data_IF_382676474130
#
_entry.id   IF_382676474130
#
_cell.length_a   1.000
_cell.length_b   1.000
_cell.length_c   1.000
_cell.angle_alpha   90.00
_cell.angle_beta   90.00
_cell.angle_gamma   90.00
#
_symmetry.space_group_name_H-M   'P 1'
#
loop_
_entity.id
_entity.type
_entity.pdbx_description
1 polymer ?
#
# COMPACT_ATOMS: atom_id res chain seq x y z
N UNK A 1 56.18 -25.38 -16.32
CA UNK A 1 56.35 -25.06 -15.28
C UNK A 1 57.44 -23.99 -14.69
N UNK A 2 56.30 -22.90 -14.59
CA UNK A 2 55.85 -22.58 -13.01
C UNK A 2 57.22 -21.79 -12.58
N UNK A 3 57.12 -20.55 -12.19
CA UNK A 3 57.53 -19.39 -11.76
C UNK A 3 56.63 -19.24 -10.83
N UNK A 4 56.73 -19.21 -9.54
CA UNK A 4 56.50 -19.33 -8.00
C UNK A 4 56.30 -17.67 -8.05
N UNK A 5 55.31 -16.92 -6.80
CA UNK A 5 55.20 -15.63 -6.79
C UNK A 5 55.91 -14.50 -5.66
N UNK A 6 56.20 -13.54 -5.71
CA UNK A 6 56.96 -13.08 -4.92
C UNK A 6 57.00 -11.89 -5.32
N UNK A 7 56.09 -10.81 -4.62
CA UNK A 7 56.05 -9.24 -3.69
C UNK A 7 56.04 -7.93 -4.87
N UNK A 8 54.47 -7.64 -4.72
CA UNK A 8 53.75 -6.56 -4.65
C UNK A 8 53.15 -5.92 -3.66
N UNK A 9 53.81 -5.50 -3.00
CA UNK A 9 53.66 -4.61 -1.55
C UNK A 9 52.93 -2.81 -1.65
N UNK A 10 51.49 -3.14 -1.94
CA UNK A 10 50.61 -1.67 -2.01
C UNK A 10 50.49 -1.27 -0.88
N UNK A 11 50.74 0.10 -0.66
CA UNK A 11 50.49 0.81 0.96
C UNK A 11 49.42 0.93 1.59
N UNK A 12 49.32 0.36 2.79
CA UNK A 12 48.14 -0.20 3.85
C UNK A 12 47.37 0.99 4.36
N UNK A 13 47.88 2.35 3.77
CA UNK A 13 47.55 3.61 4.20
C UNK A 13 46.13 4.24 4.31
N UNK A 14 46.14 4.05 3.08
CA UNK A 14 44.80 4.23 2.18
C UNK A 14 43.36 3.97 2.55
N UNK A 15 43.48 2.67 2.85
CA UNK A 15 42.12 1.73 3.38
C UNK A 15 41.79 2.21 4.83
N UNK A 16 42.51 2.60 5.89
CA UNK A 16 42.18 2.69 7.07
C UNK A 16 41.96 3.92 7.17
N UNK A 17 42.07 5.15 6.30
CA UNK A 17 41.33 6.07 6.36
C UNK A 17 40.19 6.02 5.36
N UNK A 18 39.71 5.52 4.38
CA UNK A 18 38.29 5.79 4.28
C UNK A 18 37.44 4.70 4.89
N UNK A 19 37.96 3.65 5.46
CA UNK A 19 37.19 3.03 6.72
C UNK A 19 37.20 3.87 7.54
N UNK A 20 37.89 4.26 8.68
CA UNK A 20 37.64 5.58 9.32
C UNK A 20 36.59 7.23 9.11
N UNK A 21 37.19 7.34 7.58
CA UNK A 21 35.83 8.23 7.69
C UNK A 21 34.56 7.68 7.24
N UNK A 22 34.43 6.57 6.62
CA UNK A 22 33.05 6.08 6.57
C UNK A 22 32.36 5.44 7.77
N UNK A 23 33.32 5.37 8.87
CA UNK A 23 32.92 4.66 9.95
C UNK A 23 32.12 5.78 11.08
N UNK A 24 33.40 6.61 10.88
CA UNK A 24 33.09 8.07 11.57
C UNK A 24 31.62 8.87 10.97
N UNK A 25 31.40 9.20 9.50
CA UNK A 25 30.10 9.16 8.96
C UNK A 25 28.94 8.51 9.41
N UNK A 26 29.41 7.77 9.09
CA UNK A 26 28.06 6.17 9.43
C UNK A 26 27.61 6.52 11.26
N UNK A 27 28.60 6.51 12.11
CA UNK A 27 28.41 7.53 13.61
C UNK A 27 27.65 8.69 13.59
N UNK A 28 28.14 9.59 13.29
CA UNK A 28 27.65 10.81 12.61
C UNK A 28 26.05 11.27 12.22
N UNK A 29 25.94 9.75 11.13
CA UNK A 29 24.67 9.88 10.51
C UNK A 29 23.49 9.25 11.49
N UNK A 30 24.02 8.66 12.37
CA UNK A 30 23.27 7.22 13.14
C UNK A 30 23.48 8.32 14.67
N UNK A 31 23.63 9.24 15.31
CA UNK A 31 23.09 10.40 16.13
C UNK A 31 22.09 11.04 15.74
N UNK A 32 22.06 11.40 14.78
CA UNK A 32 21.39 12.15 13.82
C UNK A 32 20.08 11.60 13.54
N UNK A 33 19.82 10.52 13.31
CA UNK A 33 19.21 9.25 12.87
C UNK A 33 18.25 8.86 14.16
N UNK A 34 18.78 8.97 15.69
CA UNK A 34 18.19 8.75 16.73
C UNK A 34 17.10 9.75 16.88
N UNK A 35 17.47 10.91 17.05
CA UNK A 35 16.45 12.47 16.75
C UNK A 35 15.38 12.02 16.32
N UNK A 36 15.62 11.45 14.70
CA UNK A 36 14.27 11.46 13.72
C UNK A 36 13.19 10.19 13.76
N UNK A 37 13.94 9.10 14.41
CA UNK A 37 13.86 7.61 14.57
C UNK A 37 12.30 7.10 15.01
N UNK A 38 11.61 8.79 15.67
CA UNK A 38 10.27 8.81 16.26
C UNK A 38 10.08 7.37 17.50
N UNK A 39 11.37 6.96 18.66
CA UNK A 39 11.55 6.13 19.27
C UNK A 39 10.49 7.06 20.44
N UNK A 40 9.48 6.22 20.84
CA UNK A 40 8.32 6.70 22.19
C UNK A 40 8.66 5.35 22.51
N UNK A 41 8.86 6.00 23.90
CA UNK A 41 9.15 5.37 25.67
C UNK A 41 7.86 5.40 26.35
N UNK A 42 7.23 4.00 26.37
CA UNK A 42 5.58 4.17 26.97
C UNK A 42 5.99 3.98 28.45
N UNK A 43 5.87 5.10 29.78
CA UNK A 43 5.93 4.32 30.67
C UNK A 43 4.60 3.87 31.07
N UNK A 44 4.84 2.04 32.16
CA UNK A 44 3.54 1.95 32.68
C UNK A 44 3.57 0.39 32.93
N UNK A 45 2.59 0.22 33.51
CA UNK A 45 2.59 -1.89 33.57
C UNK A 45 2.91 -2.74 32.09
N UNK A 46 1.92 -1.92 31.11
CA UNK A 46 2.34 -2.38 29.90
C UNK A 46 3.34 -1.49 28.96
N UNK A 47 3.98 -0.94 29.83
CA UNK A 47 5.04 -0.19 29.32
C UNK A 47 5.77 -0.92 27.81
N UNK A 48 6.32 -0.17 26.55
CA UNK A 48 7.07 -0.51 26.09
C UNK A 48 7.45 0.14 25.05
N UNK A 49 8.91 0.08 24.55
CA UNK A 49 9.33 1.25 23.30
C UNK A 49 8.94 0.97 22.25
N UNK A 50 8.11 1.85 21.69
CA UNK A 50 7.62 2.05 20.13
C UNK A 50 8.47 2.46 19.25
N UNK A 51 8.52 2.07 18.05
CA UNK A 51 9.85 2.58 16.84
C UNK A 51 8.77 2.77 15.97
N UNK A 52 9.03 3.56 15.02
CA UNK A 52 8.55 3.26 13.54
C UNK A 52 9.27 2.78 13.08
N UNK A 53 8.78 2.03 11.55
CA UNK A 53 9.68 0.55 10.63
C UNK A 53 10.43 1.06 10.53
N UNK A 54 10.95 1.91 10.08
CA UNK A 54 12.31 2.42 9.69
C UNK A 54 13.37 2.52 10.99
N UNK A 55 12.60 2.87 11.78
CA UNK A 55 13.97 2.81 12.98
C UNK A 55 14.22 1.19 13.37
N UNK A 56 13.08 0.73 13.62
CA UNK A 56 13.05 -1.14 14.10
C UNK A 56 13.94 -1.87 12.79
N UNK A 57 14.05 -1.25 11.86
CA UNK A 57 14.79 -2.17 10.85
C UNK A 57 16.02 -1.40 10.81
N UNK A 58 16.39 -0.29 10.89
CA UNK A 58 18.06 0.42 11.13
C UNK A 58 18.54 0.09 12.61
N UNK A 59 17.90 -0.24 13.46
CA UNK A 59 18.09 -0.75 15.12
C UNK A 59 18.47 -2.40 14.64
N UNK A 60 17.57 -2.99 13.89
CA UNK A 60 17.81 -4.60 13.20
C UNK A 60 19.02 -5.36 12.62
N UNK A 61 19.47 -3.51 11.90
CA UNK A 61 20.16 -3.83 11.07
C UNK A 61 22.04 -3.25 12.05
N UNK A 62 21.42 -2.80 12.64
CA UNK A 62 22.60 -2.31 13.74
C UNK A 62 23.49 -3.70 14.51
N UNK A 63 22.37 -4.74 14.82
CA UNK A 63 22.40 -5.48 16.00
C UNK A 63 22.67 -6.83 15.54
N UNK A 64 22.14 -7.13 14.31
CA UNK A 64 22.60 -8.07 13.41
C UNK A 64 22.80 -7.72 11.95
N UNK A 65 24.60 -8.31 11.78
CA UNK A 65 25.25 -8.21 10.90
C UNK A 65 24.27 -8.91 9.71
N UNK A 66 23.84 -10.22 10.00
CA UNK A 66 23.45 -11.54 8.71
C UNK A 66 22.07 -10.58 8.21
N UNK A 67 21.20 -9.96 9.09
CA UNK A 67 20.21 -8.74 8.54
C UNK A 67 20.73 -7.79 7.74
N UNK A 68 21.78 -6.56 8.10
CA UNK A 68 22.31 -5.66 7.14
C UNK A 68 22.85 -6.40 6.14
N UNK A 69 23.54 -7.42 5.84
CA UNK A 69 23.90 -8.17 4.32
C UNK A 69 22.77 -8.11 3.52
N UNK A 70 21.36 -8.74 4.18
CA UNK A 70 20.20 -9.14 3.67
C UNK A 70 19.43 -7.66 2.88
N UNK A 71 19.75 -6.86 4.14
CA UNK A 71 18.88 -5.91 3.11
C UNK A 71 20.26 -4.85 2.32
N UNK A 72 21.29 -4.66 2.00
CA UNK A 72 21.98 -4.54 1.19
C UNK A 72 21.44 -5.20 0.19
N UNK A 73 22.02 -6.66 -0.05
CA UNK A 73 21.47 -7.44 -1.04
C UNK A 73 20.55 -7.33 -1.57
N UNK A 74 19.14 -7.41 -0.60
CA UNK A 74 18.02 -6.64 -1.79
C UNK A 74 17.95 -5.21 -2.19
N UNK A 75 18.54 -4.78 -2.22
CA UNK A 75 18.52 -3.01 -2.21
C UNK A 75 19.36 -2.94 -3.42
N UNK A 76 20.87 -3.91 -3.46
CA UNK A 76 21.10 -4.65 -4.39
C UNK A 76 20.84 -4.74 -5.96
N UNK A 77 19.62 -6.02 -5.50
CA UNK A 77 19.01 -6.48 -6.45
C UNK A 77 17.80 -5.81 -7.14
N UNK A 78 17.15 -5.04 -5.94
CA UNK A 78 16.00 -3.61 -6.77
C UNK A 78 16.78 -2.67 -7.66
N UNK A 79 17.99 -2.05 -7.47
CA UNK A 79 18.90 -1.78 -8.11
C UNK A 79 18.77 -2.35 -9.83
N UNK A 80 19.21 -3.13 -9.65
CA UNK A 80 19.66 -4.27 -10.91
C UNK A 80 18.08 -4.59 -11.48
N UNK A 81 17.16 -4.47 -11.04
CA UNK A 81 15.19 -4.70 -11.51
C UNK A 81 15.08 -6.23 -11.45
N UNK A 82 15.50 -6.67 -10.63
CA UNK A 82 15.45 -8.30 -10.09
C UNK A 82 14.32 -8.00 -9.08
N UNK A 83 13.06 -8.01 -9.27
CA UNK A 83 12.06 -7.63 -8.03
C UNK A 83 11.84 -8.99 -7.51
N UNK A 84 12.02 -10.01 -8.32
CA UNK A 84 11.63 -11.49 -7.44
C UNK A 84 12.76 -11.90 -6.29
N UNK A 85 14.11 -11.31 -6.48
CA UNK A 85 14.87 -11.65 -6.11
C UNK A 85 15.15 -11.09 -4.48
N UNK A 86 14.37 -9.88 -4.76
CA UNK A 86 14.42 -8.79 -3.51
C UNK A 86 13.01 -8.98 -2.75
N UNK A 87 12.32 -9.18 -3.22
CA UNK A 87 11.13 -10.06 -2.60
C UNK A 87 11.22 -11.04 -1.93
N UNK A 88 11.51 -12.06 -2.30
CA UNK A 88 12.79 -13.33 -1.90
C UNK A 88 13.32 -13.38 -0.26
N UNK A 89 14.27 -12.68 -0.90
CA UNK A 89 15.56 -11.94 0.47
C UNK A 89 14.41 -11.17 1.56
N UNK A 90 13.78 -10.41 0.85
CA UNK A 90 13.13 -9.46 2.37
C UNK A 90 11.84 -10.70 2.76
N UNK A 91 11.39 -11.80 2.63
CA UNK A 91 10.70 -12.74 3.16
C UNK A 91 11.56 -13.42 4.05
N UNK A 92 12.62 -13.64 3.83
CA UNK A 92 12.95 -15.11 4.34
C UNK A 92 14.05 -14.90 5.85
N UNK A 93 14.41 -13.75 5.73
CA UNK A 93 14.79 -12.97 7.36
C UNK A 93 13.68 -13.29 8.49
N UNK A 94 14.08 -14.28 9.18
CA UNK A 94 13.68 -14.37 10.50
C UNK A 94 13.43 -13.51 11.78
N UNK A 95 13.94 -12.46 11.34
CA UNK A 95 13.51 -10.81 12.18
C UNK A 95 12.50 -10.49 11.69
N UNK A 96 12.42 -10.46 10.42
CA UNK A 96 10.88 -9.70 9.84
C UNK A 96 9.96 -10.89 9.97
N UNK A 97 10.28 -12.16 10.32
CA UNK A 97 8.71 -12.91 10.12
C UNK A 97 7.92 -12.54 11.44
N UNK A 98 8.16 -11.90 12.49
CA UNK A 98 7.18 -11.31 13.39
C UNK A 98 6.64 -9.62 13.34
N UNK A 99 7.44 -9.02 12.16
CA UNK A 99 7.11 -7.31 11.78
C UNK A 99 5.97 -7.76 10.72
N UNK A 100 4.77 -7.73 10.98
CA UNK A 100 3.83 -8.04 9.70
C UNK A 100 3.79 -6.57 8.78
N UNK A 101 4.10 -6.60 7.37
CA UNK A 101 4.52 -5.74 6.61
C UNK A 101 2.82 -4.30 6.61
N UNK A 102 3.10 -3.66 6.47
CA UNK A 102 1.80 -2.92 6.48
C UNK A 102 0.80 -2.68 5.65
N UNK A 103 1.56 -3.17 4.08
CA UNK A 103 0.91 -2.95 3.10
C UNK A 103 0.43 -4.31 2.97
N UNK A 104 0.66 -5.64 3.05
CA UNK A 104 0.25 -7.17 2.65
C UNK A 104 -1.10 -7.40 3.50
N UNK A 105 -1.17 -7.34 4.89
CA UNK A 105 -2.16 -7.22 5.81
C UNK A 105 -3.89 -6.37 4.98
N UNK A 106 -3.20 -5.34 4.22
CA UNK A 106 -4.58 -4.60 4.04
C UNK A 106 -4.99 -5.16 2.66
N UNK A 107 -4.34 -5.57 1.67
CA UNK A 107 -4.60 -6.35 0.45
C UNK A 107 -5.57 -7.48 0.85
N UNK A 108 -4.98 -8.43 1.81
CA UNK A 108 -5.24 -10.04 2.22
C UNK A 108 -6.50 -9.87 3.15
N UNK A 109 -7.01 -8.34 3.47
CA UNK A 109 -7.97 -7.89 4.08
C UNK A 109 -9.57 -7.66 3.23
N UNK A 110 -9.20 -7.17 1.80
CA UNK A 110 -9.41 -7.08 0.79
C UNK A 110 -10.01 -8.49 0.45
N UNK A 111 -9.24 -9.60 0.12
CA UNK A 111 -9.27 -11.14 -0.11
C UNK A 111 -10.17 -12.00 0.80
N UNK A 112 -10.34 -11.42 1.94
CA UNK A 112 -11.32 -12.05 3.13
C UNK A 112 -12.97 -12.23 2.26
N UNK A 113 -13.00 -13.50 1.96
CA UNK A 113 -14.46 -13.66 1.34
C UNK A 113 -15.55 -13.10 1.95
N UNK A 114 -15.81 -12.74 3.34
CA UNK A 114 -16.56 -12.34 4.80
C UNK A 114 -16.59 -11.10 5.27
N UNK A 115 -15.79 -10.22 4.41
CA UNK A 115 -15.37 -9.06 4.80
C UNK A 115 -15.37 -7.80 3.87
N UNK A 116 -14.77 -7.99 3.19
CA UNK A 116 -14.36 -6.66 1.96
C UNK A 116 -13.80 -5.63 2.43
N UNK A 117 -14.18 -4.74 2.33
CA UNK A 117 -13.32 -2.83 2.49
C UNK A 117 -14.75 -2.15 1.89
N UNK A 118 -15.07 -0.86 2.99
CA UNK A 118 -15.59 -0.15 2.56
C UNK A 118 -15.08 0.92 1.65
N UNK A 119 -15.91 1.87 0.92
CA UNK A 119 -15.33 2.98 -0.52
C UNK A 119 -14.60 4.03 0.93
N UNK A 120 -14.92 4.06 1.91
CA UNK A 120 -14.62 4.51 2.44
C UNK A 120 -12.92 4.73 2.84
N UNK A 121 -12.84 3.30 3.47
CA UNK A 121 -11.89 3.20 3.71
C UNK A 121 -10.39 3.09 2.17
N UNK A 122 -11.09 2.53 1.34
CA UNK A 122 -10.64 2.41 0.29
C UNK A 122 -9.66 3.86 -0.25
N UNK A 123 -10.56 4.76 0.02
CA UNK A 123 -10.04 6.21 -0.35
C UNK A 123 -9.03 7.00 0.62
N UNK A 124 -8.91 6.53 1.98
CA UNK A 124 -8.29 6.87 2.61
C UNK A 124 -6.70 6.03 1.84
N UNK A 125 -6.50 4.72 1.99
CA UNK A 125 -5.31 4.30 1.27
C UNK A 125 -4.86 4.15 0.11
N UNK A 126 -6.11 4.66 -0.44
CA UNK A 126 -5.30 5.02 -2.16
C UNK A 126 -5.13 6.66 -2.11
N UNK A 127 -5.45 7.35 -0.81
CA UNK A 127 -5.05 8.78 -1.02
C UNK A 127 -5.94 9.82 -2.08
N UNK A 128 -6.96 9.61 -2.54
CA UNK A 128 -8.34 9.97 -3.36
C UNK A 128 -8.37 11.80 -2.73
N UNK A 129 -7.74 13.05 -3.22
CA UNK A 129 -8.05 14.18 -2.50
C UNK A 129 -8.21 14.83 -3.93
N UNK A 130 -8.85 15.87 -3.53
CA UNK A 130 -9.24 17.01 -4.08
C UNK A 130 -8.81 18.32 -3.10
N UNK A 131 -7.39 18.86 -3.80
CA UNK A 131 -6.73 19.51 -3.40
C UNK A 131 -6.41 18.89 -2.10
N UNK A 132 -6.49 19.47 -0.58
CA UNK A 132 -6.42 19.20 0.74
C UNK A 132 -7.14 18.35 1.56
N UNK A 133 -8.72 18.15 0.81
CA UNK A 133 -9.56 17.25 1.08
C UNK A 133 -9.61 16.17 0.05
N UNK A 134 -9.75 14.92 2.22
CA UNK A 134 -10.58 13.53 1.38
C UNK A 134 -11.08 13.77 0.11
N UNK A 135 -11.67 12.77 -0.88
CA UNK A 135 -13.47 12.58 -1.39
C UNK A 135 -14.20 12.15 -0.23
N UNK A 136 -14.98 12.46 -0.22
CA UNK A 136 -16.34 11.82 0.99
C UNK A 136 -16.30 10.00 0.02
N UNK A 137 -16.64 9.22 0.58
CA UNK A 137 -17.78 8.12 -0.06
C UNK A 137 -19.23 8.74 -1.05
N UNK A 138 -19.17 9.52 -0.06
CA UNK A 138 -21.02 9.74 -1.03
C UNK A 138 -20.65 9.94 -1.98
N UNK A 139 -19.89 11.35 -2.61
CA UNK A 139 -19.08 12.08 -3.90
C UNK A 139 -18.90 10.65 -4.68
N UNK A 140 -17.93 10.18 -4.30
CA UNK A 140 -17.31 8.73 -5.31
C UNK A 140 -18.55 7.87 -5.76
N UNK A 141 -19.37 7.30 -5.06
CA UNK A 141 -20.56 7.06 -5.09
C UNK A 141 -21.75 7.04 -5.89
N UNK A 142 -22.03 8.63 -6.20
CA UNK A 142 -22.37 9.56 -6.99
C UNK A 142 -22.06 9.45 -8.23
N UNK A 143 -20.78 9.43 -8.55
CA UNK A 143 -20.30 9.19 -9.95
C UNK A 143 -20.51 7.88 -10.03
N UNK A 144 -20.08 7.46 -9.47
CA UNK A 144 -19.95 5.42 -9.90
C UNK A 144 -21.28 5.60 -10.55
N UNK A 145 -22.71 5.91 -9.99
CA UNK A 145 -23.72 5.83 -10.02
C UNK A 145 -24.01 6.27 -10.86
N UNK A 146 -23.56 7.56 -11.63
CA UNK A 146 -24.02 8.71 -12.45
C UNK A 146 -23.54 8.12 -14.00
N UNK A 147 -22.96 6.67 -13.96
CA UNK A 147 -22.98 6.31 -15.07
C UNK A 147 -21.86 7.11 -16.35
N UNK A 148 -21.26 7.93 -15.54
CA UNK A 148 -20.07 8.86 -16.39
C UNK A 148 -19.01 7.95 -16.83
N UNK A 149 -18.61 6.85 -15.89
CA UNK A 149 -17.71 6.39 -16.18
C UNK A 149 -18.26 4.79 -15.97
N UNK A 150 -17.75 3.58 -16.95
CA UNK A 150 -17.67 2.87 -16.97
C UNK A 150 -16.81 1.70 -15.94
N UNK A 151 -17.84 0.93 -14.94
CA UNK A 151 -17.04 0.49 -13.68
C UNK A 151 -17.86 -0.59 -13.20
N UNK A 152 -16.90 -1.78 -12.33
CA UNK A 152 -17.77 -2.91 -12.29
C UNK A 152 -18.25 -3.13 -11.17
N UNK A 153 -18.72 -1.93 -10.51
CA UNK A 153 -19.46 -1.94 -9.60
C UNK A 153 -21.01 -1.63 -9.51
N UNK A 154 -21.53 -0.87 -10.95
CA UNK A 154 -22.83 -0.61 -10.93
C UNK A 154 -23.07 -0.21 -12.34
N UNK A 155 -24.24 -0.60 -12.63
CA UNK A 155 -24.74 -0.71 -14.46
C UNK A 155 -26.09 -0.30 -14.76
N UNK A 156 -26.49 0.08 -15.52
CA UNK A 156 -27.65 1.44 -16.44
C UNK A 156 -28.75 -0.04 -15.79
N UNK A 157 -29.67 0.66 -14.85
CA UNK A 157 -30.79 -0.34 -14.64
C UNK A 157 -31.91 -0.42 -15.83
N UNK A 158 -32.31 -1.69 -16.44
CA UNK A 158 -32.92 -1.96 -17.32
C UNK A 158 -34.34 -2.60 -16.90
N UNK A 159 -35.45 -1.85 -18.21
CA UNK A 159 -36.60 -2.59 -17.26
C UNK A 159 -36.86 -4.05 -18.59
N UNK A 160 -37.73 -4.53 -17.69
CA UNK A 160 -38.49 -5.51 -18.36
C UNK A 160 -38.23 -5.85 -19.57
N UNK A 161 -38.48 -4.75 -20.10
CA UNK A 161 -38.58 -4.72 -21.85
C UNK A 161 -37.06 -4.67 -22.65
N UNK A 162 -35.56 -4.42 -21.41
CA UNK A 162 -34.11 -4.39 -21.76
C UNK A 162 -33.96 -2.96 -22.16
N UNK A 163 -35.18 -2.02 -21.91
CA UNK A 163 -34.71 -0.65 -21.97
C UNK A 163 -34.33 -0.20 -20.48
N UNK A 164 -32.91 1.29 -20.76
CA UNK A 164 -32.44 1.21 -19.58
C UNK A 164 -33.50 2.88 -19.03
N UNK A 165 -33.51 2.62 -17.63
CA UNK A 165 -34.37 3.44 -16.94
C UNK A 165 -34.00 4.85 -16.39
N UNK A 166 -34.58 5.85 -17.00
CA UNK A 166 -34.49 7.23 -16.66
C UNK A 166 -35.44 7.71 -15.22
N UNK A 167 -34.89 8.43 -14.25
CA UNK A 167 -35.30 8.69 -13.38
C UNK A 167 -35.95 9.94 -13.74
N UNK A 168 -37.04 10.73 -13.87
CA UNK A 168 -37.33 11.94 -14.19
C UNK A 168 -37.15 12.68 -13.22
N UNK A 169 -37.68 12.20 -11.73
CA UNK A 169 -37.72 13.15 -10.56
C UNK A 169 -36.14 13.35 -9.91
N UNK A 170 -35.20 12.42 -10.11
CA UNK A 170 -33.92 12.92 -9.65
C UNK A 170 -32.81 13.40 -11.09
N UNK A 171 -33.48 13.24 -12.31
CA UNK A 171 -33.18 13.81 -13.45
C UNK A 171 -31.88 12.94 -13.96
N UNK A 172 -31.89 11.75 -13.71
CA UNK A 172 -30.60 10.55 -13.89
C UNK A 172 -31.11 9.36 -14.24
N UNK A 173 -30.37 8.69 -14.77
CA UNK A 173 -30.14 7.40 -15.25
C UNK A 173 -30.11 6.17 -14.24
N UNK A 174 -30.78 5.69 -14.05
CA UNK A 174 -31.25 4.25 -12.60
C UNK A 174 -29.69 3.70 -12.58
N UNK A 175 -29.10 3.24 -12.17
CA UNK A 175 -28.33 2.46 -11.78
C UNK A 175 -28.41 1.07 -11.19
N UNK A 176 -27.63 0.03 -11.24
CA UNK A 176 -28.21 -1.21 -9.98
C UNK A 176 -27.02 -2.11 -10.09
N UNK A 177 -26.43 -2.96 -9.04
CA UNK A 177 -25.61 -3.30 -8.92
C UNK A 177 -25.30 -4.03 -10.38
N UNK A 178 -23.84 -4.16 -10.44
CA UNK A 178 -23.42 -4.77 -11.90
C UNK A 178 -23.14 -6.01 -11.90
N UNK A 179 -24.20 -7.35 -12.13
CA UNK A 179 -23.73 -8.83 -11.61
C UNK A 179 -22.65 -9.40 -12.41
N UNK A 180 -21.69 -9.11 -13.35
CA UNK A 180 -20.58 -9.40 -13.66
C UNK A 180 -19.52 -8.88 -13.14
N UNK A 181 -19.61 -7.59 -12.23
CA UNK A 181 -18.46 -6.94 -11.17
C UNK A 181 -18.29 -8.19 -9.66
N UNK A 182 -19.83 -8.46 -9.54
CA UNK A 182 -19.79 -9.62 -8.62
C UNK A 182 -19.50 -10.74 -8.67
N UNK A 183 -19.98 -11.72 -9.72
CA UNK A 183 -19.28 -12.70 -10.32
C UNK A 183 -17.60 -12.37 -10.17
N UNK A 184 -17.04 -11.91 -11.03
CA UNK A 184 -16.34 -11.49 -11.31
C UNK A 184 -14.97 -11.38 -9.78
N UNK A 185 -15.69 -11.00 -8.64
CA UNK A 185 -15.14 -10.60 -7.86
C UNK A 185 -14.72 -9.21 -7.23
N UNK A 186 -14.94 -8.44 -8.31
CA UNK A 186 -14.70 -6.51 -7.97
C UNK A 186 -15.44 -6.25 -6.72
N UNK A 187 -16.31 -6.77 -6.28
CA UNK A 187 -16.87 -6.35 -4.92
C UNK A 187 -17.80 -7.45 -4.21
N UNK A 188 -18.42 -7.11 -2.84
CA UNK A 188 -19.55 -8.05 -2.80
C UNK A 188 -20.37 -6.99 -2.31
N UNK A 189 -21.70 -7.65 -2.05
CA UNK A 189 -23.14 -6.83 -0.91
C UNK A 189 -22.57 -7.63 0.42
N UNK A 190 -22.86 -6.12 1.23
CA UNK A 190 -23.41 -6.60 2.34
C UNK A 190 -24.90 -6.07 3.02
N UNK A 191 -25.75 -7.05 3.84
CA UNK A 191 -26.83 -7.25 3.83
C UNK A 191 -26.64 -6.35 5.73
N UNK A 192 -27.76 -5.13 4.99
CA UNK A 192 -27.76 -4.23 6.19
C UNK A 192 -29.21 -4.31 7.13
N UNK A 193 -29.24 -5.19 7.64
CA UNK A 193 -30.57 -5.34 8.78
C UNK A 193 -30.46 -3.82 8.91
N UNK A 194 -30.94 -2.50 8.84
CA UNK A 194 -31.01 -1.43 9.38
C UNK A 194 -32.30 -0.68 8.96
N UNK A 195 -31.40 -1.05 7.01
CA UNK A 195 -32.62 -0.03 5.95
C UNK A 195 -32.80 -0.61 5.16
N UNK A 196 -32.66 -2.55 4.90
CA UNK A 196 -32.62 -2.86 3.71
C UNK A 196 -31.70 -2.55 2.59
N UNK A 197 -31.30 -1.78 2.65
CA UNK A 197 -30.14 -1.05 1.67
C UNK A 197 -28.74 -2.37 1.22
N UNK A 198 -28.73 -3.30 0.31
CA UNK A 198 -27.16 -3.50 0.61
C UNK A 198 -25.75 -2.92 0.14
N UNK A 199 -25.22 -2.85 0.94
CA UNK A 199 -23.80 -2.31 1.36
C UNK A 199 -22.85 -2.59 0.22
N UNK A 200 -22.44 -1.61 -0.48
CA UNK A 200 -21.20 -2.04 -1.43
C UNK A 200 -19.74 -2.62 -0.42
N UNK A 201 -19.32 -3.59 -0.51
CA UNK A 201 -17.59 -3.58 -0.30
C UNK A 201 -16.88 -4.08 -1.32
N UNK A 202 -15.30 -3.54 -1.22
CA UNK A 202 -14.54 -3.73 -2.33
C UNK A 202 -13.80 -4.75 -1.67
N UNK A 203 -13.61 -5.69 -2.82
CA UNK A 203 -12.46 -6.83 -3.00
C UNK A 203 -11.22 -5.90 -3.40
N UNK A 204 -10.30 -7.37 -3.87
CA UNK A 204 -8.87 -7.08 -4.68
C UNK A 204 -8.97 -6.18 -5.84
N UNK A 205 -9.55 -6.96 -6.89
CA UNK A 205 -9.92 -6.38 -8.47
C UNK A 205 -10.47 -5.12 -8.15
N UNK A 206 -11.99 -5.04 -7.23
CA UNK A 206 -12.26 -3.41 -6.93
C UNK A 206 -11.45 -2.41 -6.52
N UNK A 207 -10.31 -2.63 -6.03
CA UNK A 207 -9.56 -1.85 -5.42
C UNK A 207 -8.54 -1.52 -6.48
N UNK A 208 -7.63 -2.72 -7.24
CA UNK A 208 -6.99 -1.88 -8.32
C UNK A 208 -7.35 -1.64 -9.55
N UNK A 209 -8.52 -1.68 -10.07
CA UNK A 209 -9.52 -0.91 -10.75
C UNK A 209 -9.85 0.42 -9.96
N UNK A 210 -10.18 0.90 -8.73
CA UNK A 210 -10.28 1.97 -8.25
C UNK A 210 -9.00 2.89 -8.20
N UNK A 211 -7.42 1.75 -8.21
CA UNK A 211 -6.61 2.67 -8.13
C UNK A 211 -5.94 3.31 -9.51
N UNK A 212 -6.27 2.05 -10.39
CA UNK A 212 -5.81 2.26 -11.81
C UNK A 212 -6.90 3.56 -12.83
N UNK A 213 -7.99 4.02 -11.95
CA UNK A 213 -9.04 4.88 -12.71
C UNK A 213 -9.11 6.23 -11.65
N UNK A 214 -7.92 6.07 -10.50
CA UNK A 214 -7.82 7.40 -9.72
C UNK A 214 -8.20 8.36 -10.26
N UNK A 215 -7.32 8.87 -10.88
CA UNK A 215 -7.04 10.87 -11.77
C UNK A 215 -8.55 10.96 -12.05
N UNK A 216 -9.32 9.92 -13.24
CA UNK A 216 -10.59 10.57 -13.63
C UNK A 216 -11.72 10.29 -12.51
N UNK A 217 -11.53 9.44 -11.87
CA UNK A 217 -12.77 9.65 -10.43
C UNK A 217 -12.45 10.90 -9.58
N UNK A 218 -11.50 11.25 -9.56
CA UNK A 218 -11.34 12.71 -8.42
C UNK A 218 -11.58 13.68 -9.77
N UNK A 219 -11.23 13.54 -10.84
CA UNK A 219 -11.66 14.78 -11.43
C UNK A 219 -13.57 14.98 -11.91
N UNK A 220 -14.12 13.69 -12.19
CA UNK A 220 -15.21 13.27 -11.98
C UNK A 220 -15.94 14.02 -10.53
N UNK A 221 -15.11 13.48 -9.76
CA UNK A 221 -15.62 13.73 -8.28
C UNK A 221 -15.90 15.51 -8.03
N UNK A 222 -14.83 16.42 -8.75
CA UNK A 222 -14.80 17.79 -8.57
C UNK A 222 -15.59 18.19 -9.71
N UNK A 223 -16.01 17.83 -10.72
CA UNK A 223 -17.04 18.17 -11.96
C UNK A 223 -18.56 17.83 -11.51
N UNK A 224 -18.82 17.38 -10.42
CA UNK A 224 -19.80 16.16 -9.71
C UNK A 224 -20.65 17.55 -8.46
N UNK A 225 -20.21 18.39 -8.23
CA UNK A 225 -20.83 19.03 -7.15
C UNK A 225 -21.87 19.14 -7.49
N UNK A 226 -23.19 18.94 -6.95
CA UNK A 226 -24.54 18.82 -7.14
C UNK A 226 -25.02 20.18 -6.51
#
# INVERSE_FOLDING_TARGET
MACEPGGCSAPVAGYSACLTSFTSSIRFSLHAYVKDANLHVLAGRNGGTLATEEAAIAYAMWVSEEFYLKVIRAFIALRNDKVSEAKALAQDSKELKGLRPIARNWLEKLDNPKQGQTLTECLKNLDFRLGTKLVSAKALNAVLKSGRIANPFYSRKIDGRGQSVFDISSGGWMTSFNPKGLENGYYRLQDNHYNGQEGLKVRTKGYEWLKSNKVELVRLCSKGGF
#
